data_IF_105115875584
#
_entry.id   IF_105115875584
#
_cell.length_a   1.000
_cell.length_b   1.000
_cell.length_c   1.000
_cell.angle_alpha   90.00
_cell.angle_beta   90.00
_cell.angle_gamma   90.00
#
_symmetry.space_group_name_H-M   'P 1'
#
loop_
_entity.id
_entity.type
_entity.pdbx_description
1 polymer ?
#
# COMPACT_ATOMS: atom_id res chain seq x y z
N UNK A 1 6.07 5.99 -1.95
CA UNK A 1 6.84 6.46 -3.21
C UNK A 1 6.64 7.86 -2.97
N UNK A 2 7.31 8.69 -3.44
CA UNK A 2 7.14 10.35 -3.84
C UNK A 2 6.85 10.51 -5.16
N UNK A 3 5.93 11.38 -5.33
CA UNK A 3 5.46 11.79 -6.99
C UNK A 3 6.78 12.15 -8.18
N UNK A 4 7.60 12.48 -7.73
CA UNK A 4 8.71 12.76 -8.14
C UNK A 4 9.88 11.52 -8.36
N UNK A 5 9.63 10.12 -7.95
CA UNK A 5 10.04 9.25 -8.23
C UNK A 5 9.50 8.61 -9.12
N UNK A 6 10.70 8.63 -10.58
CA UNK A 6 10.42 7.88 -12.01
C UNK A 6 11.23 6.40 -11.92
N UNK A 7 11.83 6.12 -11.00
CA UNK A 7 12.20 4.49 -10.99
C UNK A 7 10.98 3.43 -11.71
N UNK A 8 11.61 2.92 -12.25
CA UNK A 8 10.90 1.06 -13.49
C UNK A 8 11.11 0.76 -12.15
N UNK A 9 10.13 -0.43 -11.60
CA UNK A 9 9.12 -1.13 -11.36
C UNK A 9 9.87 -2.12 -12.19
N UNK A 10 10.99 -3.48 -11.30
CA UNK A 10 11.83 -4.53 -11.48
C UNK A 10 10.56 -6.00 -11.00
N UNK A 11 10.81 -6.89 -11.51
CA UNK A 11 10.58 -8.34 -10.81
C UNK A 11 10.99 -8.46 -9.43
N UNK A 12 11.01 -8.62 -8.49
CA UNK A 12 11.27 -9.14 -7.29
C UNK A 12 11.07 -8.15 -6.50
N UNK A 13 10.59 -6.95 -6.77
CA UNK A 13 10.71 -5.77 -6.10
C UNK A 13 9.85 -5.84 -5.45
N UNK A 14 10.16 -5.57 -3.74
CA UNK A 14 8.75 -5.46 -2.80
C UNK A 14 8.59 -4.20 -1.63
N UNK A 15 7.49 -3.87 -1.75
CA UNK A 15 7.05 -1.90 -0.89
C UNK A 15 6.08 -2.43 -1.04
N UNK A 16 5.11 -1.16 0.13
CA UNK A 16 4.04 -1.14 0.56
C UNK A 16 2.96 0.09 -0.43
N UNK A 17 1.90 -0.53 -0.48
CA UNK A 17 1.28 0.41 -0.75
C UNK A 17 -0.09 1.21 0.51
N UNK A 18 0.38 2.23 0.63
CA UNK A 18 -0.02 2.63 2.16
C UNK A 18 -0.48 4.03 1.69
N UNK A 19 -2.09 4.21 1.38
CA UNK A 19 -2.07 5.66 1.30
C UNK A 19 -3.23 5.84 2.17
N UNK A 20 -2.92 7.14 2.93
CA UNK A 20 -3.47 7.73 4.08
C UNK A 20 -4.48 9.04 4.01
N UNK A 21 -5.06 9.63 4.60
CA UNK A 21 -5.91 10.75 5.02
C UNK A 21 -6.12 10.97 6.50
N UNK A 22 -5.45 12.45 6.48
CA UNK A 22 -5.54 12.57 7.94
C UNK A 22 -6.09 13.94 7.88
N UNK A 23 -7.07 13.88 9.09
CA UNK A 23 -7.47 15.06 9.28
C UNK A 23 -7.34 15.52 10.60
N UNK A 24 -6.82 17.10 10.87
CA UNK A 24 -6.19 17.39 12.19
C UNK A 24 -7.41 17.29 13.26
N UNK A 25 -7.19 17.28 14.37
CA UNK A 25 -8.35 17.09 15.39
C UNK A 25 -9.27 15.87 15.49
N UNK A 26 -9.32 15.26 14.12
CA UNK A 26 -10.11 13.97 14.24
C UNK A 26 -9.82 12.65 14.19
N UNK A 27 -8.84 12.78 13.12
CA UNK A 27 -8.06 11.68 13.12
C UNK A 27 -7.20 11.37 12.26
N UNK A 28 -7.50 9.59 11.54
CA UNK A 28 -6.80 9.47 10.12
C UNK A 28 -6.83 8.11 10.44
N UNK A 29 -6.83 7.85 8.83
CA UNK A 29 -7.26 6.11 7.96
C UNK A 29 -6.19 5.78 7.41
N UNK A 30 -5.10 4.97 7.49
CA UNK A 30 -4.28 4.24 6.58
C UNK A 30 -4.89 3.18 6.24
N UNK A 31 -4.50 2.65 4.70
CA UNK A 31 -5.25 0.89 4.52
C UNK A 31 -3.62 0.43 3.54
N UNK A 32 -2.87 -0.23 4.05
CA UNK A 32 -1.26 -0.81 3.66
C UNK A 32 -1.59 -2.25 3.71
N UNK A 33 -1.03 -2.63 2.28
CA UNK A 33 -0.97 -3.75 2.01
C UNK A 33 1.08 -4.16 1.26
N UNK A 34 1.86 -4.89 1.41
CA UNK A 34 2.94 -5.68 1.10
C UNK A 34 2.68 -5.64 -0.37
N UNK A 35 3.48 -5.56 -1.39
CA UNK A 35 3.16 -6.15 -2.63
C UNK A 35 4.62 -6.40 -3.50
N UNK A 36 4.54 -7.99 -4.05
CA UNK A 36 5.27 -8.04 -5.00
C UNK A 36 4.97 -7.32 -6.14
N UNK A 37 6.23 -7.10 -6.78
CA UNK A 37 6.37 -7.24 -8.07
C UNK A 37 6.19 -8.83 -9.21
N UNK A 38 5.63 -9.13 -9.49
CA UNK A 38 6.09 -10.81 -10.40
C UNK A 38 5.83 -10.35 -11.85
N UNK A 39 6.56 -11.23 -12.63
CA UNK A 39 6.62 -11.39 -14.36
C UNK A 39 5.02 -10.83 -14.77
N UNK A 40 3.97 -11.02 -14.59
CA UNK A 40 2.46 -10.67 -14.56
C UNK A 40 1.90 -9.73 -14.06
N UNK A 41 2.43 -9.12 -12.70
CA UNK A 41 1.70 -8.20 -12.51
C UNK A 41 2.33 -8.00 -10.87
N UNK A 42 1.29 -7.81 -9.64
CA UNK A 42 1.58 -7.63 -8.76
C UNK A 42 0.60 -9.31 -7.73
N UNK A 43 1.54 -9.47 -6.88
CA UNK A 43 1.31 -10.52 -5.62
C UNK A 43 0.95 -9.89 -4.43
N UNK A 44 -0.26 -9.66 -3.77
CA UNK A 44 -0.22 -8.97 -2.45
C UNK A 44 -0.15 -9.82 -1.19
N UNK A 45 0.98 -9.92 -0.89
CA UNK A 45 1.46 -10.55 0.53
C UNK A 45 0.38 -10.39 1.50
N UNK A 46 -0.56 -9.63 1.64
CA UNK A 46 -0.95 -8.95 3.20
C UNK A 46 -2.51 -9.52 2.65
N UNK A 47 -3.23 -9.74 3.33
CA UNK A 47 -4.69 -11.13 3.63
C UNK A 47 -5.65 -9.86 4.35
N UNK A 48 -5.48 -9.63 5.66
CA UNK A 48 -6.25 -9.01 6.51
C UNK A 48 -7.47 -7.98 5.52
N UNK A 49 -8.68 -7.86 6.33
CA UNK A 49 -9.77 -7.23 5.74
C UNK A 49 -9.34 -5.84 5.68
N UNK A 50 -9.68 -5.02 4.27
CA UNK A 50 -9.61 -3.59 4.27
C UNK A 50 -11.19 -2.52 4.92
N UNK A 51 -11.93 -3.57 4.84
CA UNK A 51 -13.19 -3.08 5.46
C UNK A 51 -13.27 -2.49 6.41
N UNK A 52 -14.01 -1.00 7.25
CA UNK A 52 -13.82 -0.92 8.46
C UNK A 52 -14.47 -1.59 9.44
N UNK A 53 -13.94 -2.49 10.79
CA UNK A 53 -14.38 -3.33 11.33
C UNK A 53 -14.22 -1.98 12.98
N UNK A 54 -15.49 -3.34 13.47
CA UNK A 54 -15.47 -2.43 15.35
C UNK A 54 -15.53 -3.64 16.31
N UNK A 55 -14.43 -3.47 17.31
CA UNK A 55 -13.92 -4.46 17.69
C UNK A 55 -15.18 -4.97 19.22
#
# INVERSE_FOLDING_TARGET
MNAANTMTLERGMVFTIEPGIYVPSVGGVRIEDDVLITDNGVEILTSYPKELMTL
#
